data_IF_254570048147
#
_entry.id   IF_254570048147
#
_cell.length_a   1.000
_cell.length_b   1.000
_cell.length_c   1.000
_cell.angle_alpha   90.00
_cell.angle_beta   90.00
_cell.angle_gamma   90.00
#
_symmetry.space_group_name_H-M   'P 1'
#
loop_
_entity.id
_entity.type
_entity.pdbx_description
1 polymer ?
#
# COMPACT_ATOMS: atom_id res chain seq x y z
N UNK A 1 9.41 -5.75 16.67
CA UNK A 1 9.83 -7.08 17.63
C UNK A 1 11.24 -7.49 17.78
N UNK A 2 12.45 -7.54 16.40
CA UNK A 2 13.08 -7.77 16.87
C UNK A 2 13.98 -6.65 17.64
N UNK A 3 14.10 -5.70 17.17
CA UNK A 3 14.80 -4.42 17.97
C UNK A 3 14.08 -4.38 19.82
N UNK A 4 13.43 -4.67 19.85
CA UNK A 4 12.70 -5.07 21.44
C UNK A 4 13.63 -6.34 22.02
N UNK A 5 13.54 -7.66 21.31
CA UNK A 5 14.52 -8.72 21.55
C UNK A 5 16.14 -8.59 21.26
N UNK A 6 16.47 -7.61 20.64
CA UNK A 6 17.56 -7.80 20.56
C UNK A 6 18.20 -6.71 21.55
N UNK A 7 17.37 -6.03 22.27
CA UNK A 7 17.79 -4.41 22.87
C UNK A 7 18.55 -3.14 21.59
N UNK A 8 18.09 -3.09 20.77
CA UNK A 8 17.94 -2.22 19.68
C UNK A 8 17.15 -0.78 19.84
N UNK A 9 18.04 0.08 19.97
CA UNK A 9 17.01 1.37 20.10
C UNK A 9 15.68 1.17 19.22
N UNK A 10 15.08 2.00 19.74
CA UNK A 10 13.58 2.31 19.04
C UNK A 10 12.55 3.05 19.74
N UNK A 11 12.81 4.41 19.37
CA UNK A 11 12.35 5.31 19.95
C UNK A 11 10.55 5.46 19.45
N UNK A 12 10.18 5.42 18.20
CA UNK A 12 8.80 5.30 17.42
C UNK A 12 8.89 4.38 16.46
N UNK A 13 7.75 3.75 15.92
CA UNK A 13 7.27 3.42 15.08
C UNK A 13 6.79 4.27 13.80
N UNK A 14 6.63 4.43 12.55
CA UNK A 14 6.50 5.25 11.72
C UNK A 14 5.31 4.52 10.91
N UNK A 15 4.03 4.72 10.53
CA UNK A 15 3.09 4.37 9.63
C UNK A 15 3.44 5.73 8.79
N UNK A 16 3.42 5.33 7.58
CA UNK A 16 2.62 6.11 6.96
C UNK A 16 1.42 5.72 5.76
N UNK A 17 0.07 6.14 5.90
CA UNK A 17 -0.97 6.01 5.26
C UNK A 17 -1.41 6.56 4.19
N UNK A 18 -1.86 6.11 3.03
CA UNK A 18 -1.71 6.75 1.93
C UNK A 18 -3.72 6.84 2.01
N UNK A 19 -3.57 8.37 1.57
CA UNK A 19 -5.67 8.60 1.46
C UNK A 19 -5.96 8.25 0.09
N UNK A 20 -7.02 7.92 -0.20
CA UNK A 20 -7.96 7.55 -1.42
C UNK A 20 -8.17 9.32 -1.72
N UNK A 21 -9.65 9.33 -0.84
CA UNK A 21 -9.70 11.12 -0.82
C UNK A 21 -9.35 11.48 0.59
N UNK A 22 -10.23 12.20 1.06
CA UNK A 22 -9.98 13.27 2.16
C UNK A 22 -10.93 12.02 3.68
N UNK A 23 -11.65 11.46 3.25
CA UNK A 23 -12.39 10.13 3.89
C UNK A 23 -11.87 9.17 4.22
N UNK A 24 -11.34 8.88 2.61
CA UNK A 24 -11.21 7.04 2.77
C UNK A 24 -10.09 6.95 2.37
N UNK A 25 -9.14 5.85 3.15
CA UNK A 25 -7.74 5.41 3.30
C UNK A 25 -7.71 4.54 1.85
N UNK A 26 -6.20 4.09 1.52
CA UNK A 26 -5.91 3.49 0.77
C UNK A 26 -5.34 2.19 0.96
N UNK A 27 -5.36 2.15 2.18
CA UNK A 27 -5.29 0.60 2.46
C UNK A 27 -6.29 -0.26 2.69
N UNK A 28 -6.43 -1.54 1.75
CA UNK A 28 -7.76 -1.94 2.07
C UNK A 28 -8.15 -2.18 3.66
N UNK A 29 -9.71 -2.19 3.63
CA UNK A 29 -10.74 -2.08 4.84
C UNK A 29 -10.21 -2.92 6.22
N UNK A 30 -9.79 -4.25 5.72
CA UNK A 30 -9.01 -5.49 6.72
C UNK A 30 -7.68 -5.01 7.43
N UNK A 31 -6.95 -4.78 6.11
CA UNK A 31 -5.39 -4.29 6.45
C UNK A 31 -5.69 -2.88 7.36
N UNK A 32 -6.12 -1.71 7.01
CA UNK A 32 -6.77 -0.46 8.00
C UNK A 32 -7.15 -1.29 9.49
N UNK A 33 -8.22 -1.73 9.31
CA UNK A 33 -8.77 -2.08 10.62
C UNK A 33 -7.70 -2.81 11.81
N UNK A 34 -7.35 -3.66 11.28
CA UNK A 34 -5.82 -4.49 11.62
C UNK A 34 -5.10 -3.58 12.18
N UNK A 35 -4.28 -2.58 11.48
CA UNK A 35 -3.62 -1.78 12.16
C UNK A 35 -3.72 -0.74 13.10
N UNK A 36 -5.46 0.27 13.08
CA UNK A 36 -5.74 0.77 14.06
C UNK A 36 -6.11 0.43 15.22
N UNK A 37 -6.79 -1.13 15.15
CA UNK A 37 -7.32 -1.55 15.97
C UNK A 37 -6.80 -2.86 16.81
N UNK A 38 -5.56 -3.58 16.06
CA UNK A 38 -4.58 -4.37 16.37
C UNK A 38 -3.17 -4.00 16.77
N UNK A 39 -2.67 -3.55 15.39
CA UNK A 39 -0.94 -3.11 15.28
C UNK A 39 -0.53 -1.99 16.22
N UNK A 40 -1.15 -0.90 15.74
CA UNK A 40 -1.00 0.45 16.71
C UNK A 40 -1.18 0.01 18.65
N UNK A 41 -2.16 -0.39 18.93
CA UNK A 41 -2.54 -0.55 20.39
C UNK A 41 -1.25 -1.90 20.92
N UNK A 42 -1.17 -2.45 20.19
CA UNK A 42 -0.18 -3.64 20.77
C UNK A 42 1.10 -2.74 20.40
N UNK A 43 1.72 -2.18 19.75
CA UNK A 43 3.04 -2.20 19.81
C UNK A 43 3.21 -0.54 20.87
N UNK A 44 1.94 0.29 20.99
CA UNK A 44 1.87 1.26 22.34
C UNK A 44 2.06 0.17 23.66
N UNK A 45 1.25 -0.62 23.79
CA UNK A 45 1.44 -1.51 24.90
C UNK A 45 2.82 -1.83 25.40
N UNK A 46 3.57 -2.26 24.07
CA UNK A 46 4.81 -2.90 24.12
C UNK A 46 6.20 -1.98 24.36
N UNK A 47 5.25 -0.26 24.94
CA UNK A 47 6.22 0.73 24.70
C UNK A 47 6.41 1.55 23.62
N UNK A 48 6.12 1.04 22.44
CA UNK A 48 7.42 1.54 20.91
C UNK A 48 5.52 2.85 20.83
N UNK A 49 6.18 4.10 20.81
CA UNK A 49 5.45 4.80 20.41
C UNK A 49 5.08 4.98 18.61
N UNK A 50 3.69 5.36 18.37
CA UNK A 50 3.61 4.98 17.11
C UNK A 50 2.95 6.18 16.28
N UNK A 51 3.75 7.00 15.18
CA UNK A 51 3.33 7.83 14.53
C UNK A 51 2.81 7.56 13.00
N UNK A 52 1.70 8.39 12.85
CA UNK A 52 0.79 8.06 12.22
C UNK A 52 1.37 9.59 10.81
N UNK A 53 1.98 9.58 9.57
CA UNK A 53 1.98 10.23 8.32
C UNK A 53 0.94 10.16 7.90
N UNK A 54 0.20 11.33 7.36
CA UNK A 54 -0.05 11.15 6.26
C UNK A 54 -0.20 12.75 5.03
N UNK A 55 0.12 12.09 3.78
CA UNK A 55 0.17 13.48 2.69
C UNK A 55 -0.75 14.55 2.35
N UNK A 56 -1.01 15.49 2.37
CA UNK A 56 -1.95 16.52 2.10
C UNK A 56 -2.46 16.29 0.88
N UNK A 57 -1.88 15.96 -0.30
CA UNK A 57 -2.41 15.13 -1.59
C UNK A 57 -2.82 13.58 -1.07
N UNK A 58 -4.29 13.36 -1.87
CA UNK A 58 -4.38 12.38 -1.70
C UNK A 58 -4.78 11.79 -3.32
N UNK A 59 -4.49 10.36 -3.14
CA UNK A 59 -4.98 9.85 -4.78
C UNK A 59 -5.71 10.30 -5.64
N UNK A 60 -6.62 10.81 -5.60
CA UNK A 60 -7.87 11.75 -6.07
C UNK A 60 -7.25 12.82 -6.91
N UNK A 61 -6.42 13.82 -5.61
CA UNK A 61 -5.80 14.74 -6.24
C UNK A 61 -5.00 14.60 -6.82
N UNK A 62 -3.91 13.63 -6.89
CA UNK A 62 -2.84 12.98 -7.99
C UNK A 62 -3.85 12.85 -9.17
N UNK A 63 -4.40 11.87 -9.29
CA UNK A 63 -5.24 11.21 -10.20
C UNK A 63 -5.77 12.43 -11.08
N UNK A 64 -6.85 13.52 -10.41
CA UNK A 64 -7.08 14.47 -11.03
C UNK A 64 -6.23 15.77 -11.46
N UNK A 65 -4.95 15.84 -10.94
CA UNK A 65 -4.03 16.33 -11.61
C UNK A 65 -3.69 16.64 -12.94
N UNK A 66 -3.09 17.64 -13.61
CA UNK A 66 -2.79 17.98 -15.27
C UNK A 66 -1.63 17.68 -15.25
N UNK A 67 -1.07 17.08 -16.50
CA UNK A 67 -0.16 17.12 -17.05
C UNK A 67 0.16 18.38 -17.71
N UNK A 68 1.52 19.03 -17.08
CA UNK A 68 2.31 20.45 -17.17
C UNK A 68 3.34 20.64 -18.33
N UNK A 69 3.70 19.22 -18.65
CA UNK A 69 4.33 19.83 -20.16
C UNK A 69 3.98 18.68 -21.22
N UNK A 70 4.63 18.70 -22.62
CA UNK A 70 4.58 18.06 -23.61
C UNK A 70 3.30 17.67 -24.15
N UNK A 71 2.79 16.92 -25.15
CA UNK A 71 1.78 16.34 -26.22
C UNK A 71 0.76 16.48 -25.21
N UNK A 72 0.76 15.82 -23.94
CA UNK A 72 -0.30 15.20 -23.33
C UNK A 72 -0.38 16.59 -21.97
N UNK A 73 -0.25 17.48 -22.68
CA UNK A 73 -0.44 18.99 -21.51
C UNK A 73 -2.20 19.42 -21.33
N UNK A 74 -2.34 19.33 -20.26
CA UNK A 74 -3.73 19.63 -20.09
C UNK A 74 -4.47 18.43 -19.44
N UNK A 75 -4.28 17.26 -20.20
CA UNK A 75 -4.64 16.04 -19.98
C UNK A 75 -4.75 15.83 -18.00
N UNK A 76 -5.66 14.33 -17.73
CA UNK A 76 -5.45 14.39 -16.30
C UNK A 76 -4.41 13.19 -16.54
N UNK A 77 -3.74 12.62 -15.01
CA UNK A 77 -3.07 12.11 -15.00
C UNK A 77 -3.39 10.26 -15.12
N UNK A 78 -4.71 10.14 -14.69
CA UNK A 78 -5.42 8.73 -14.55
C UNK A 78 -4.26 8.22 -13.59
N UNK A 79 -4.90 6.93 -13.64
CA UNK A 79 -4.41 6.24 -13.00
C UNK A 79 -2.38 5.49 -13.54
N UNK A 80 -1.24 5.60 -12.30
CA UNK A 80 0.05 5.30 -11.96
C UNK A 80 0.35 4.06 -12.78
N UNK A 81 -0.16 3.55 -14.55
CA UNK A 81 0.11 2.65 -15.28
C UNK A 81 1.79 2.25 -14.87
N UNK A 82 2.64 3.24 -14.98
CA UNK A 82 3.69 2.39 -15.34
C UNK A 82 5.23 3.70 -15.18
N UNK A 83 6.03 2.41 -14.83
CA UNK A 83 7.49 3.19 -13.92
C UNK A 83 7.18 3.20 -12.81
N UNK A 84 7.73 4.55 -11.91
CA UNK A 84 7.52 5.16 -10.75
C UNK A 84 6.13 5.43 -9.93
N UNK A 85 5.33 4.85 -9.33
CA UNK A 85 4.40 5.23 -8.90
C UNK A 85 4.12 7.02 -8.30
N UNK A 86 3.77 7.70 -8.62
CA UNK A 86 3.54 9.00 -8.51
C UNK A 86 3.06 8.77 -7.28
N UNK A 87 2.03 8.03 -6.85
CA UNK A 87 1.36 8.09 -5.48
C UNK A 87 2.28 7.69 -4.39
N UNK A 88 2.82 6.38 -4.67
CA UNK A 88 4.18 6.27 -3.52
C UNK A 88 4.99 7.44 -3.06
N UNK A 89 5.89 7.90 -4.42
CA UNK A 89 6.26 9.07 -4.45
C UNK A 89 5.99 10.39 -3.13
N UNK A 90 4.51 10.58 -4.18
CA UNK A 90 4.22 11.66 -3.05
C UNK A 90 2.99 11.55 -1.91
N UNK A 91 2.18 10.40 -1.96
CA UNK A 91 1.88 10.09 -0.68
C UNK A 91 2.53 9.47 0.09
N UNK A 92 3.60 9.00 -0.19
CA UNK A 92 4.16 8.21 1.31
C UNK A 92 5.96 8.36 1.46
N UNK A 93 6.56 8.28 0.01
CA UNK A 93 7.98 8.77 0.31
C UNK A 93 8.20 10.27 0.64
N UNK A 94 7.28 11.46 -0.04
CA UNK A 94 7.69 12.79 0.94
C UNK A 94 7.35 13.21 1.95
N UNK A 95 6.43 12.21 2.38
CA UNK A 95 5.93 12.77 4.30
C UNK A 95 6.80 12.06 5.05
N UNK A 96 7.15 10.81 4.47
CA UNK A 96 8.60 10.00 5.84
C UNK A 96 9.72 11.44 5.75
N UNK A 97 9.91 11.52 4.35
CA UNK A 97 11.29 12.25 3.76
C UNK A 97 11.19 13.28 4.65
N UNK A 98 10.12 14.30 4.80
CA UNK A 98 9.70 15.37 5.44
C UNK A 98 9.94 15.47 6.83
N UNK A 99 9.43 14.37 7.40
CA UNK A 99 9.32 13.55 9.10
C UNK A 99 10.65 13.69 8.91
N UNK A 100 11.35 13.13 8.48
CA UNK A 100 13.30 12.29 8.85
C UNK A 100 13.92 13.69 9.16
N UNK A 101 13.45 14.98 8.00
CA UNK A 101 14.41 16.02 8.30
C UNK A 101 13.94 16.66 9.24
N UNK A 102 13.14 16.53 9.72
CA UNK A 102 12.76 16.83 11.37
C UNK A 102 13.71 16.64 12.44
N UNK A 103 13.97 15.22 12.49
CA UNK A 103 14.79 14.35 13.40
C UNK A 103 15.63 15.05 13.74
N UNK A 104 16.50 14.34 14.20
CA UNK A 104 18.11 14.80 14.64
C UNK A 104 19.12 13.68 13.43
N UNK A 105 20.13 14.55 13.24
CA UNK A 105 21.17 14.40 12.27
C UNK A 105 21.39 13.10 12.00
N UNK A 106 21.71 12.70 13.69
CA UNK A 106 22.10 11.20 13.67
C UNK A 106 20.95 10.18 13.73
N UNK A 107 19.97 10.47 13.60
CA UNK A 107 18.88 9.61 13.63
C UNK A 107 18.53 8.57 12.64
N UNK A 108 19.22 7.17 12.79
CA UNK A 108 18.85 5.87 12.12
C UNK A 108 17.54 5.57 11.81
N UNK A 109 17.49 4.74 11.03
CA UNK A 109 16.08 4.35 10.41
C UNK A 109 15.92 2.92 9.92
N UNK A 110 14.84 2.06 11.00
CA UNK A 110 14.88 0.44 10.25
C UNK A 110 13.92 0.26 9.34
N UNK A 111 14.37 -0.23 8.40
CA UNK A 111 13.62 -0.78 7.10
C UNK A 111 12.85 -2.30 7.04
N UNK A 112 11.83 -2.24 7.04
CA UNK A 112 11.35 -3.88 6.87
C UNK A 112 12.15 -4.21 5.31
N UNK A 113 13.54 -4.92 5.35
CA UNK A 113 13.90 -5.33 3.98
C UNK A 113 14.39 -6.95 4.48
N UNK A 114 13.89 -7.57 4.20
CA UNK A 114 14.19 -9.18 4.71
C UNK A 114 15.58 -9.59 3.89
N UNK A 115 16.43 -10.50 4.95
CA UNK A 115 17.65 -10.99 4.26
C UNK A 115 17.86 -11.52 2.83
N UNK A 116 16.56 -11.83 2.39
CA UNK A 116 16.59 -13.17 0.87
C UNK A 116 16.55 -11.58 -0.03
N UNK A 117 15.82 -10.71 0.22
CA UNK A 117 15.74 -9.70 -1.02
C UNK A 117 17.33 -8.40 -1.00
N UNK A 118 18.00 -9.15 -1.52
CA UNK A 118 19.72 -8.78 -1.58
C UNK A 118 19.52 -7.25 -2.48
N UNK A 119 18.87 -7.27 -3.63
CA UNK A 119 18.77 -5.99 -4.41
C UNK A 119 18.15 -5.02 -3.61
N UNK A 120 17.42 -5.26 -3.43
CA UNK A 120 16.50 -3.97 -2.32
C UNK A 120 17.78 -3.68 -0.89
N UNK A 121 18.13 -4.45 -0.40
CA UNK A 121 19.46 -4.32 0.92
C UNK A 121 20.64 -2.96 0.10
N UNK A 122 21.19 -3.58 -1.17
CA UNK A 122 21.73 -2.86 -1.84
C UNK A 122 21.49 -1.42 -1.80
N UNK A 123 20.39 -0.55 -1.96
CA UNK A 123 20.31 0.44 -2.08
C UNK A 123 19.61 1.25 -0.47
N UNK A 124 20.14 0.45 0.25
CA UNK A 124 20.07 1.14 1.66
C UNK A 124 21.31 2.49 1.71
N UNK A 125 20.20 3.30 2.18
CA UNK A 125 20.82 4.71 3.11
C UNK A 125 21.85 4.72 4.21
N UNK A 126 23.18 5.41 4.01
CA UNK A 126 24.15 5.52 5.23
C UNK A 126 23.63 5.59 6.75
N UNK A 127 21.93 5.81 6.52
CA UNK A 127 20.79 5.73 8.01
C UNK A 127 20.85 5.06 7.98
N UNK A 128 20.42 4.13 7.03
CA UNK A 128 19.07 3.03 7.13
C UNK A 128 19.75 1.99 7.13
N UNK A 129 18.85 0.96 8.19
CA UNK A 129 19.56 -0.31 8.20
C UNK A 129 17.89 -1.04 8.34
N UNK A 130 18.54 -2.40 8.09
CA UNK A 130 17.38 -3.87 8.14
C UNK A 130 17.56 -4.68 9.22
N UNK A 131 16.74 -4.99 10.34
CA UNK A 131 17.39 -5.38 11.46
C UNK A 131 16.96 -7.03 10.98
N UNK A 132 15.87 -7.22 9.80
CA UNK A 132 15.34 -8.45 9.65
C UNK A 132 16.91 -9.17 8.84
N UNK A 133 17.84 -8.15 8.18
CA UNK A 133 18.74 -8.50 7.17
C UNK A 133 20.08 -8.49 8.16
N UNK A 134 19.75 -7.78 9.39
CA UNK A 134 21.47 -8.15 10.74
C UNK A 134 21.01 -9.14 11.51
N UNK A 135 19.91 -9.86 11.46
CA UNK A 135 19.30 -11.26 12.34
C UNK A 135 19.54 -12.20 11.02
N UNK A 136 19.54 -12.02 9.88
CA UNK A 136 19.41 -12.86 9.33
C UNK A 136 17.84 -13.40 9.00
N UNK A 137 16.85 -12.91 8.92
CA UNK A 137 15.42 -12.88 9.26
C UNK A 137 15.02 -12.81 7.58
N UNK A 138 14.45 -13.94 6.57
CA UNK A 138 14.17 -14.32 5.18
C UNK A 138 12.19 -13.58 5.37
N UNK A 139 11.71 -13.34 4.29
CA UNK A 139 10.79 -12.74 4.25
C UNK A 139 9.64 -13.82 5.13
N UNK A 140 9.41 -14.96 5.10
CA UNK A 140 9.23 -16.02 5.66
C UNK A 140 9.06 -16.00 7.40
N UNK A 141 10.73 -16.03 7.67
CA UNK A 141 11.01 -15.96 8.96
C UNK A 141 9.75 -14.88 9.63
N UNK A 142 10.11 -13.49 9.01
CA UNK A 142 8.92 -12.39 9.43
C UNK A 142 7.81 -12.32 9.46
N UNK A 143 7.25 -13.00 8.51
CA UNK A 143 6.04 -13.69 8.16
C UNK A 143 5.54 -14.77 9.76
N UNK A 144 6.11 -15.83 10.06
CA UNK A 144 5.96 -16.50 11.32
C UNK A 144 6.27 -15.85 12.02
N UNK A 145 7.25 -14.94 12.58
CA UNK A 145 7.67 -13.78 14.02
C UNK A 145 5.87 -13.25 13.86
N UNK A 146 5.25 -12.29 12.36
CA UNK A 146 4.11 -11.55 12.78
C UNK A 146 3.17 -12.74 13.03
N UNK A 147 3.02 -13.56 12.87
CA UNK A 147 1.71 -14.74 12.97
C UNK A 147 2.15 -15.25 14.82
N UNK A 148 2.92 -15.44 15.00
CA UNK A 148 3.69 -15.61 16.82
C UNK A 148 2.95 -14.53 17.93
N UNK A 149 3.21 -13.59 17.16
CA UNK A 149 3.01 -12.22 18.26
C UNK A 149 1.53 -11.66 17.81
N UNK A 150 0.82 -12.48 16.80
CA UNK A 150 -0.43 -11.70 16.61
C UNK A 150 -0.42 -10.40 15.92
N UNK A 151 0.65 -9.96 14.51
CA UNK A 151 0.92 -9.59 13.95
C UNK A 151 0.86 -9.49 13.03
N UNK A 152 0.36 -9.86 12.28
CA UNK A 152 0.33 -10.88 10.59
C UNK A 152 -1.13 -9.90 10.24
N UNK A 153 -1.30 -9.33 9.14
CA UNK A 153 -2.14 -8.93 8.65
C UNK A 153 -2.96 -9.93 8.12
N UNK A 154 -4.42 -9.83 8.45
CA UNK A 154 -5.80 -11.05 7.70
C UNK A 154 -5.77 -10.59 6.25
N UNK A 155 -5.10 -9.42 5.64
CA UNK A 155 -4.70 -9.33 3.88
C UNK A 155 -3.85 -10.33 3.46
N UNK A 156 -2.84 -10.78 4.16
CA UNK A 156 -2.39 -12.04 3.55
C UNK A 156 -3.07 -13.62 3.31
N UNK A 157 -4.05 -13.09 3.75
CA UNK A 157 -4.87 -14.27 3.40
C UNK A 157 -5.26 -14.45 1.62
N UNK A 158 -5.89 -13.44 1.57
CA UNK A 158 -5.99 -13.28 -0.08
C UNK A 158 -5.16 -12.28 -0.86
N UNK A 159 -3.58 -11.67 -0.65
CA UNK A 159 -2.77 -11.19 -0.87
C UNK A 159 -1.48 -11.67 -0.57
N UNK A 160 -0.65 -11.82 -1.56
CA UNK A 160 0.67 -12.00 -0.80
C UNK A 160 1.70 -10.82 -0.51
N UNK A 161 1.54 -9.45 -0.46
CA UNK A 161 1.51 -8.31 -0.58
C UNK A 161 0.93 -7.32 0.11
N UNK A 162 1.31 -6.36 0.83
CA UNK A 162 0.22 -5.21 1.30
C UNK A 162 0.54 -3.92 0.26
N UNK A 163 -0.32 -3.58 0.01
CA UNK A 163 -0.72 -2.51 -1.40
C UNK A 163 -2.06 -1.90 -1.20
N UNK A 164 -2.26 -0.86 -1.57
CA UNK A 164 -3.26 0.46 -2.09
C UNK A 164 -4.55 -0.78 -2.48
N UNK A 165 -5.21 -0.59 -2.25
CA UNK A 165 -6.80 -1.41 -2.82
C UNK A 165 -6.77 -0.91 -4.42
N UNK A 166 -6.25 0.48 -4.28
CA UNK A 166 -6.80 0.75 -5.86
C UNK A 166 -5.00 0.86 -6.99
N UNK A 167 -4.17 0.10 -6.50
CA UNK A 167 -3.01 -0.04 -7.37
C UNK A 167 -3.59 -1.11 -8.24
N UNK A 168 -2.84 -0.62 -9.45
CA UNK A 168 -2.93 -0.99 -11.15
C UNK A 168 -1.73 -2.13 -10.93
N UNK A 169 -1.09 -2.14 -10.04
CA UNK A 169 -0.17 -3.83 -10.06
C UNK A 169 -0.85 -4.76 -9.29
N UNK A 170 -2.32 -4.05 -8.80
CA UNK A 170 -2.81 -5.55 -8.07
C UNK A 170 -3.39 -6.91 -9.21
N UNK A 171 -2.68 -7.87 -8.18
CA UNK A 171 -2.92 -9.15 -8.86
C UNK A 171 -4.72 -9.68 -9.53
N UNK A 172 -5.13 -10.24 -10.06
CA UNK A 172 -6.38 -10.24 -10.09
C UNK A 172 -6.88 -11.38 -9.00
N UNK A 173 -6.59 -11.91 -7.78
CA UNK A 173 -7.00 -12.13 -6.84
C UNK A 173 -7.16 -11.10 -5.52
N UNK A 174 -6.38 -10.22 -6.02
CA UNK A 174 -6.50 -8.34 -5.00
C UNK A 174 -7.84 -8.06 -5.32
N UNK A 175 -8.23 -7.62 -6.96
CA UNK A 175 -8.82 -7.25 -7.65
C UNK A 175 -10.45 -7.87 -7.45
N UNK A 176 -10.39 -9.54 -7.14
CA UNK A 176 -11.43 -9.59 -7.27
C UNK A 176 -12.20 -9.71 -5.62
N UNK A 177 -11.53 -9.93 -4.95
CA UNK A 177 -11.65 -9.47 -3.08
C UNK A 177 -12.32 -8.12 -3.48
N UNK A 178 -11.61 -7.14 -3.85
CA UNK A 178 -12.25 -6.03 -3.74
C UNK A 178 -13.47 -5.89 -4.28
N UNK A 179 -13.74 -6.39 -5.78
CA UNK A 179 -14.73 -6.15 -6.45
C UNK A 179 -15.87 -7.24 -5.54
N UNK A 180 -15.53 -8.36 -4.98
CA UNK A 180 -16.41 -9.28 -3.99
C UNK A 180 -16.97 -8.70 -2.82
N UNK A 181 -15.88 -7.98 -2.18
CA UNK A 181 -16.15 -7.57 -0.59
C UNK A 181 -16.05 -5.93 -0.41
N UNK A 182 -15.75 -5.33 -1.35
CA UNK A 182 -16.20 -3.81 -0.93
C UNK A 182 -16.81 -2.70 -2.50
N UNK A 183 -18.37 -3.45 -2.58
CA UNK A 183 -18.50 -2.82 -4.13
C UNK A 183 -18.59 -1.18 -3.87
N UNK A 184 -18.75 -0.62 -2.74
CA UNK A 184 -18.33 0.76 -3.11
C UNK A 184 -16.93 1.15 -3.02
N UNK A 185 -15.72 0.96 -2.82
CA UNK A 185 -14.47 1.26 -3.30
C UNK A 185 -14.58 0.88 -4.70
N UNK A 186 -14.74 -0.32 -5.48
CA UNK A 186 -14.73 -0.84 -6.45
C UNK A 186 -15.90 0.63 -7.32
N UNK A 187 -16.92 0.80 -6.78
CA UNK A 187 -17.26 1.65 -7.95
C UNK A 187 -16.83 3.48 -7.80
N UNK A 188 -16.21 3.44 -6.64
CA UNK A 188 -15.00 4.97 -6.68
C UNK A 188 -14.38 4.34 -8.31
N UNK A 189 -13.59 3.18 -8.05
CA UNK A 189 -12.86 3.22 -9.00
C UNK A 189 -13.06 3.69 -11.07
N UNK A 190 -14.97 2.97 -10.89
CA UNK A 190 -15.30 3.32 -11.96
C UNK A 190 -15.83 4.76 -12.61
N UNK A 191 -16.11 5.41 -11.45
CA UNK A 191 -15.94 6.89 -11.33
C UNK A 191 -15.09 7.31 -11.60
N UNK A 192 -13.84 7.05 -11.55
CA UNK A 192 -12.37 8.05 -11.79
C UNK A 192 -11.85 7.25 -13.49
N UNK A 193 -12.39 5.89 -13.59
CA UNK A 193 -12.63 5.24 -14.86
C UNK A 193 -13.73 6.44 -16.28
N UNK A 194 -14.39 6.58 -15.61
CA UNK A 194 -15.28 7.25 -16.54
C UNK A 194 -15.17 8.90 -16.74
N UNK A 195 -14.18 9.40 -16.12
CA UNK A 195 -13.51 10.87 -16.03
C UNK A 195 -13.38 10.91 -17.52
N UNK A 196 -13.39 12.36 -18.27
CA UNK A 196 -13.13 12.45 -19.37
C UNK A 196 -11.43 12.93 -19.69
N UNK A 197 -10.82 12.69 -20.29
CA UNK A 197 -9.71 13.52 -20.70
C UNK A 197 -8.08 13.27 -20.06
N UNK A 198 -8.21 12.03 -19.54
CA UNK A 198 -6.98 11.19 -19.16
C UNK A 198 -6.09 11.28 -19.93
N UNK A 199 -4.99 11.06 -19.72
CA UNK A 199 -3.61 10.68 -20.35
C UNK A 199 -3.22 9.56 -20.69
N UNK A 200 -4.50 8.53 -20.36
CA UNK A 200 -4.88 6.75 -20.67
C UNK A 200 -5.83 6.16 -19.62
N UNK A 201 -6.62 5.38 -21.27
CA UNK A 201 -8.14 4.58 -20.46
C UNK A 201 -7.43 3.84 -19.37
N UNK A 202 -6.01 3.11 -20.01
CA UNK A 202 -6.30 1.73 -18.81
C UNK A 202 -5.65 1.65 -17.50
N UNK A 203 -5.91 1.05 -16.87
CA UNK A 203 -5.59 0.92 -15.42
C UNK A 203 -4.63 0.40 -14.74
N UNK A 204 -4.52 -0.73 -15.84
CA UNK A 204 -3.46 -1.31 -15.98
C UNK A 204 -2.36 -1.55 -17.03
N UNK A 205 -1.33 -2.04 -17.17
CA UNK A 205 -0.49 -2.22 -18.52
C UNK A 205 -1.19 -2.88 -19.69
N UNK A 206 -2.64 -3.78 -19.26
CA UNK A 206 -3.31 -4.37 -20.57
C UNK A 206 -4.35 -3.63 -21.18
N UNK A 207 -5.30 -3.23 -19.52
CA UNK A 207 -6.67 -3.31 -19.70
C UNK A 207 -7.43 -1.77 -18.97
N UNK A 208 -8.49 -1.37 -19.74
CA UNK A 208 -9.02 -0.71 -18.24
C UNK A 208 -10.15 -1.15 -17.00
N UNK A 209 -10.19 -0.04 -16.13
CA UNK A 209 -10.83 -0.59 -15.12
C UNK A 209 -12.49 -0.86 -15.38
N UNK A 210 -12.80 -0.67 -16.49
CA UNK A 210 -14.22 -1.04 -16.79
C UNK A 210 -13.83 -2.14 -17.79
N UNK A 211 -13.08 -2.75 -18.66
CA UNK A 211 -12.48 -4.39 -19.13
C UNK A 211 -12.60 -5.06 -18.00
N UNK A 212 -12.12 -5.05 -16.61
CA UNK A 212 -11.90 -5.83 -15.63
C UNK A 212 -13.49 -5.77 -14.97
N UNK A 213 -14.05 -5.00 -14.98
CA UNK A 213 -15.42 -4.57 -14.65
C UNK A 213 -16.33 -5.79 -15.06
N UNK A 214 -16.81 -5.68 -16.56
CA UNK A 214 -17.17 -6.73 -17.30
C UNK A 214 -16.36 -7.89 -17.41
N UNK A 215 -15.39 -8.51 -17.41
CA UNK A 215 -14.52 -9.66 -16.97
C UNK A 215 -15.22 -10.15 -15.96
N UNK A 216 -15.61 -9.77 -14.80
CA UNK A 216 -16.04 -10.17 -13.23
C UNK A 216 -17.45 -10.32 -13.23
N UNK A 217 -18.04 -9.61 -14.41
CA UNK A 217 -19.44 -9.63 -14.33
C UNK A 217 -20.24 -10.56 -15.09
N UNK A 218 -18.82 -11.28 -16.27
CA UNK A 218 -19.15 -12.15 -17.09
C UNK A 218 -18.89 -13.49 -16.34
N UNK A 219 -17.91 -13.61 -15.69
CA UNK A 219 -17.48 -14.67 -15.04
C UNK A 219 -18.03 -15.28 -13.59
N UNK A 220 -19.04 -14.16 -13.22
CA UNK A 220 -20.00 -14.12 -11.88
C UNK A 220 -21.49 -14.75 -13.10
N UNK A 221 -21.78 -14.29 -14.39
CA UNK A 221 -22.80 -14.69 -14.84
C UNK A 221 -22.78 -16.32 -15.22
N UNK A 222 -21.21 -16.74 -15.51
CA UNK A 222 -20.80 -18.13 -16.00
C UNK A 222 -20.89 -19.06 -14.46
N UNK A 223 -20.74 -18.33 -13.69
CA UNK A 223 -21.15 -19.37 -12.15
C UNK A 223 -22.56 -20.42 -12.10
N UNK A 224 -22.30 -21.45 -11.73
CA UNK A 224 -23.99 -21.93 -11.80
C UNK A 224 -24.46 -21.53 -10.21
N UNK A 225 -25.95 -21.70 -10.19
CA UNK A 225 -26.56 -21.63 -8.66
C UNK A 225 -25.88 -21.88 -7.67
N UNK A 226 -25.04 -23.14 -7.66
CA UNK A 226 -24.70 -23.71 -6.45
C UNK A 226 -23.47 -23.39 -6.23
N UNK A 227 -22.26 -22.60 -7.06
CA UNK A 227 -21.56 -21.68 -6.88
C UNK A 227 -21.49 -20.47 -6.19
N UNK A 228 -22.77 -19.93 -6.13
CA UNK A 228 -22.70 -18.85 -5.86
C UNK A 228 -23.16 -18.87 -4.01
N UNK A 229 -23.45 -19.88 -3.62
CA UNK A 229 -24.11 -19.60 -2.03
C UNK A 229 -22.76 -20.79 -1.25
N UNK A 230 -21.48 -20.40 -2.03
CA UNK A 230 -20.30 -20.62 -0.84
C UNK A 230 -19.61 -19.57 -0.60
#
# INVERSE_FOLDING_TARGET
MLALEHGEPLDEAVYCEVMFDKTISGEVPEHRDFIYHTAIPKLERMGVKVRVLRAEKTYVDLFAGTVTRGPKKGMLRAFPICGKCYVQRDCKIKPICRYQKSLPADTMQYIGIAYDEQKRLLRLKNQQVSLLAKYKFTEEDAKQLCRKVGLLSPVYEFTDRGGCWFCPNGKKKELRHLYDHHPDLWARMLELQALPGKVSEKFNRTESFSDIDERFRMEDAQKSPCEKAA
#
